data_IF_272047903298
#
_entry.id   IF_272047903298
#
_cell.length_a   1.000
_cell.length_b   1.000
_cell.length_c   1.000
_cell.angle_alpha   90.00
_cell.angle_beta   90.00
_cell.angle_gamma   90.00
#
_symmetry.space_group_name_H-M   'P 1'
#
loop_
_entity.id
_entity.type
_entity.pdbx_description
1 polymer ?
#
# COMPACT_ATOMS: atom_id res chain seq x y z
N UNK A 1 -3.71 -8.48 -6.49
CA UNK A 1 -2.69 -7.75 -6.41
C UNK A 1 -1.18 -9.38 -5.75
N UNK A 2 -1.49 -10.03 -5.61
CA UNK A 2 -0.51 -10.76 -5.51
C UNK A 2 0.10 -11.80 -6.90
N UNK A 3 -0.30 -11.53 -7.62
CA UNK A 3 -0.30 -11.89 -8.99
C UNK A 3 0.55 -10.86 -9.36
N UNK A 4 0.51 -9.58 -9.58
CA UNK A 4 1.73 -8.53 -9.98
C UNK A 4 2.71 -8.36 -8.94
N UNK A 5 2.41 -8.63 -7.63
CA UNK A 5 3.81 -8.67 -6.53
C UNK A 5 4.61 -10.02 -6.92
N UNK A 6 4.41 -11.30 -7.08
CA UNK A 6 4.73 -12.25 -7.48
C UNK A 6 4.32 -13.08 -6.66
N UNK A 7 3.44 -13.42 -5.30
CA UNK A 7 3.17 -14.12 -4.77
C UNK A 7 2.22 -15.61 -5.29
N UNK A 8 1.88 -15.50 -6.52
CA UNK A 8 1.25 -16.35 -7.46
C UNK A 8 2.01 -16.31 -8.58
N UNK A 9 1.47 -18.01 -9.43
CA UNK A 9 2.11 -18.05 -10.22
C UNK A 9 1.12 -17.72 -11.26
N UNK A 10 1.65 -16.93 -12.68
CA UNK A 10 1.37 -16.39 -13.76
C UNK A 10 1.09 -17.20 -14.55
N UNK A 11 0.05 -17.99 -15.09
CA UNK A 11 -0.37 -18.94 -16.01
C UNK A 11 -0.17 -18.49 -17.75
N UNK A 12 -0.38 -17.48 -17.79
CA UNK A 12 -0.71 -16.57 -19.04
C UNK A 12 -0.55 -14.99 -18.50
N UNK A 13 -0.59 -13.91 -20.13
CA UNK A 13 -0.11 -12.95 -19.50
C UNK A 13 1.02 -12.46 -19.24
N UNK A 14 1.40 -11.00 -19.15
CA UNK A 14 2.97 -10.20 -18.44
C UNK A 14 2.06 -9.02 -17.75
N UNK A 15 2.99 -8.59 -17.09
CA UNK A 15 2.70 -7.37 -16.43
C UNK A 15 3.65 -6.49 -16.41
N UNK A 16 3.88 -5.66 -17.32
CA UNK A 16 4.13 -4.12 -17.28
C UNK A 16 4.55 -3.30 -16.68
N UNK A 17 5.52 -2.53 -16.46
CA UNK A 17 5.50 -0.88 -14.91
C UNK A 17 6.49 -0.52 -16.27
N UNK A 18 6.35 0.76 -16.56
CA UNK A 18 6.87 1.77 -16.79
C UNK A 18 7.83 1.03 -18.83
N UNK A 19 7.21 0.27 -18.94
CA UNK A 19 7.68 -0.73 -20.25
C UNK A 19 8.84 -1.58 -19.79
N UNK A 20 8.78 -1.36 -18.81
CA UNK A 20 9.74 -2.70 -18.27
C UNK A 20 8.75 -4.04 -17.91
N UNK A 21 8.81 -5.33 -18.38
CA UNK A 21 8.20 -6.50 -17.78
C UNK A 21 8.63 -6.87 -16.92
N UNK A 22 7.92 -7.14 -15.90
CA UNK A 22 8.24 -7.89 -14.80
C UNK A 22 7.58 -8.75 -14.21
N UNK A 23 7.16 -9.62 -15.08
CA UNK A 23 5.90 -10.93 -14.54
C UNK A 23 7.00 -11.88 -14.31
N UNK A 24 8.06 -12.18 -14.82
CA UNK A 24 9.04 -13.43 -14.06
C UNK A 24 9.72 -12.96 -12.71
N UNK A 25 9.83 -11.35 -12.30
CA UNK A 25 10.62 -11.39 -11.39
C UNK A 25 10.06 -11.99 -10.29
N UNK A 26 11.00 -11.80 -9.24
CA UNK A 26 11.05 -12.48 -7.78
C UNK A 26 10.09 -10.96 -7.25
N UNK A 27 9.33 -11.19 -6.05
CA UNK A 27 9.40 -9.93 -5.27
C UNK A 27 10.18 -9.14 -4.81
N UNK A 28 11.45 -9.56 -4.36
CA UNK A 28 12.44 -8.66 -3.68
C UNK A 28 12.80 -8.04 -5.47
N UNK A 29 12.98 -8.59 -6.65
CA UNK A 29 13.31 -7.95 -7.84
C UNK A 29 11.92 -6.42 -7.98
N UNK A 30 11.28 -7.51 -7.66
CA UNK A 30 10.36 -6.04 -8.11
C UNK A 30 10.37 -5.30 -7.49
N UNK A 31 10.63 -5.13 -6.31
CA UNK A 31 10.85 -4.31 -5.22
C UNK A 31 12.08 -3.08 -5.30
N UNK A 32 13.49 -3.78 -5.60
CA UNK A 32 14.62 -3.11 -5.96
C UNK A 32 14.80 -2.84 -6.75
N UNK A 33 14.48 -3.75 -8.41
CA UNK A 33 14.75 -2.81 -9.27
C UNK A 33 13.28 -2.20 -10.49
N UNK A 34 12.31 -3.12 -9.75
CA UNK A 34 10.61 -2.01 -10.42
C UNK A 34 10.02 -1.47 -9.86
N UNK A 35 10.34 -0.85 -8.30
CA UNK A 35 10.28 -0.23 -7.63
C UNK A 35 8.73 -0.30 -7.01
N UNK A 36 8.18 -1.59 -7.09
CA UNK A 36 7.01 -2.05 -6.16
C UNK A 36 6.96 -2.62 -4.94
N UNK A 37 6.43 -1.68 -4.30
CA UNK A 37 5.85 -2.46 -2.91
C UNK A 37 4.99 -2.67 -2.82
N UNK A 38 4.59 -3.74 -1.33
CA UNK A 38 3.46 -4.11 -1.22
C UNK A 38 2.97 -3.87 0.45
N UNK A 39 1.80 -3.39 0.28
CA UNK A 39 1.49 -2.87 1.80
C UNK A 39 0.65 -4.44 2.05
N UNK A 40 0.96 -4.65 2.93
CA UNK A 40 -0.13 -6.18 3.29
C UNK A 40 -1.30 -5.87 4.23
N UNK A 41 -2.37 -6.50 4.08
CA UNK A 41 -3.62 -6.57 4.82
C UNK A 41 -3.53 -6.35 6.71
N UNK A 42 -2.58 -6.69 7.23
CA UNK A 42 -2.37 -6.37 8.30
C UNK A 42 -0.99 -7.26 8.74
N UNK A 43 -0.66 -7.72 10.25
CA UNK A 43 0.60 -8.10 10.80
C UNK A 43 1.53 -8.41 10.02
N UNK A 44 1.99 -7.03 9.38
CA UNK A 44 3.28 -6.61 8.82
C UNK A 44 4.49 -6.47 9.41
N UNK A 45 4.14 -5.15 10.70
CA UNK A 45 5.34 -5.19 11.54
C UNK A 45 5.28 -6.28 12.21
N UNK A 46 6.68 -5.94 12.96
CA UNK A 46 7.45 -7.24 13.98
C UNK A 46 7.24 -6.36 15.36
N UNK A 47 6.60 -6.73 16.06
CA UNK A 47 5.93 -6.12 17.33
C UNK A 47 6.74 -5.94 18.52
N UNK A 48 7.59 -7.25 18.96
CA UNK A 48 8.87 -6.96 19.64
C UNK A 48 10.32 -5.77 19.32
N UNK A 49 10.24 -5.44 18.09
CA UNK A 49 11.21 -4.61 17.39
C UNK A 49 10.72 -3.01 17.77
N UNK A 50 11.09 -2.53 18.09
CA UNK A 50 11.05 -0.85 18.18
C UNK A 50 10.99 -0.43 16.77
N UNK A 51 9.97 0.95 16.34
CA UNK A 51 9.52 1.54 15.23
C UNK A 51 10.79 1.55 14.33
N UNK A 52 12.17 1.88 14.92
CA UNK A 52 13.22 2.53 14.51
C UNK A 52 13.56 1.07 13.58
N UNK A 53 13.45 0.13 14.49
CA UNK A 53 14.26 -1.25 13.72
C UNK A 53 12.94 -2.12 12.48
N UNK A 54 11.74 -1.57 13.07
CA UNK A 54 10.57 -2.19 12.02
C UNK A 54 10.98 -0.89 10.50
N UNK A 55 11.35 0.17 10.43
CA UNK A 55 11.14 0.82 9.78
C UNK A 55 13.01 0.20 8.74
N UNK A 56 14.27 0.01 9.62
CA UNK A 56 15.19 -0.29 8.88
C UNK A 56 15.05 -1.93 8.09
N UNK A 57 13.99 -2.74 9.24
CA UNK A 57 13.62 -3.81 7.78
C UNK A 57 13.19 -3.34 6.90
N UNK A 58 12.38 -2.22 6.72
CA UNK A 58 12.17 -2.17 5.03
C UNK A 58 12.98 -1.42 4.72
N UNK A 59 13.93 -1.17 4.82
CA UNK A 59 15.24 -1.00 3.97
C UNK A 59 16.16 -2.34 4.22
N UNK A 60 16.00 -3.18 4.29
CA UNK A 60 16.60 -4.88 3.74
C UNK A 60 17.27 -5.09 2.60
N UNK A 61 17.01 -4.68 1.73
CA UNK A 61 17.61 -4.35 0.31
C UNK A 61 17.97 -3.94 -0.14
N UNK A 62 18.34 -2.22 0.39
CA UNK A 62 19.55 -1.22 0.26
C UNK A 62 20.94 -1.79 0.54
N UNK A 63 21.90 -1.63 -0.15
CA UNK A 63 23.58 -1.98 -0.67
C UNK A 63 24.08 -1.56 0.72
N UNK A 64 23.52 -0.32 1.18
CA UNK A 64 24.48 0.01 2.60
C UNK A 64 23.47 0.39 3.52
N UNK A 65 24.32 -0.01 4.84
CA UNK A 65 23.36 0.16 6.05
C UNK A 65 22.94 1.88 6.41
N UNK A 66 23.61 2.18 6.03
CA UNK A 66 24.10 3.71 6.51
C UNK A 66 22.54 4.59 5.46
N UNK A 67 22.18 4.01 4.10
CA UNK A 67 20.96 4.27 3.15
C UNK A 67 20.03 4.05 4.08
N UNK A 68 19.86 2.59 4.32
CA UNK A 68 18.40 2.16 5.24
C UNK A 68 18.27 2.86 6.34
N UNK A 69 19.06 3.88 7.09
CA UNK A 69 19.07 4.64 8.01
C UNK A 69 18.73 6.35 7.62
N UNK A 70 19.19 6.44 6.58
CA UNK A 70 19.49 7.90 5.90
C UNK A 70 17.53 8.05 5.37
N UNK A 71 17.26 6.75 4.65
CA UNK A 71 15.93 6.82 4.35
C UNK A 71 14.84 6.56 5.66
N UNK A 72 15.13 5.64 6.66
CA UNK A 72 14.36 5.68 8.05
C UNK A 72 14.51 7.12 8.51
N UNK A 73 15.04 8.80 8.79
CA UNK A 73 15.28 9.40 9.44
C UNK A 73 14.03 10.31 8.24
N UNK A 74 13.90 10.06 6.90
CA UNK A 74 12.88 10.68 6.06
C UNK A 74 11.61 10.67 6.35
N UNK A 75 11.43 9.40 6.92
CA UNK A 75 9.83 8.62 6.71
C UNK A 75 9.73 9.63 8.67
N UNK A 76 10.77 9.43 9.31
CA UNK A 76 10.39 10.07 10.92
C UNK A 76 10.11 11.77 10.51
N UNK A 77 11.46 12.53 9.62
CA UNK A 77 10.67 13.61 9.29
C UNK A 77 9.59 14.09 8.72
N UNK A 78 8.76 13.04 8.00
CA UNK A 78 8.09 13.32 7.00
C UNK A 78 6.40 12.68 8.31
N UNK A 79 6.78 11.70 9.22
CA UNK A 79 5.79 11.12 10.13
C UNK A 79 6.11 11.42 11.84
N UNK A 80 6.16 13.10 12.18
CA UNK A 80 5.98 13.20 13.62
C UNK A 80 5.52 12.22 14.39
N UNK A 81 4.72 11.56 14.03
CA UNK A 81 3.79 10.59 15.21
C UNK A 81 4.70 9.09 15.08
N UNK A 82 5.11 9.29 14.24
CA UNK A 82 6.28 7.64 14.22
C UNK A 82 7.58 8.36 14.99
N UNK A 83 8.45 9.29 14.72
CA UNK A 83 9.31 9.71 15.04
C UNK A 83 8.80 10.21 16.84
N UNK A 84 7.52 10.26 17.48
CA UNK A 84 7.94 10.50 18.93
C UNK A 84 7.80 9.07 19.67
N UNK A 85 7.43 8.30 18.73
CA UNK A 85 7.48 6.16 19.52
C UNK A 85 8.81 5.84 18.95
N UNK A 86 9.55 6.49 18.34
CA UNK A 86 11.10 5.69 17.81
C UNK A 86 11.42 4.58 18.14
N UNK A 87 11.87 4.55 19.52
CA UNK A 87 12.52 4.09 20.67
C UNK A 87 11.18 3.02 21.11
N UNK A 88 9.99 2.96 21.28
CA UNK A 88 9.20 2.17 21.53
C UNK A 88 8.78 0.99 20.49
N UNK A 89 8.66 -0.28 21.56
CA UNK A 89 7.97 -1.33 20.45
C UNK A 89 7.00 -1.67 19.89
N UNK A 90 7.05 -1.58 18.28
CA UNK A 90 5.54 -1.71 17.58
C UNK A 90 4.44 -2.05 18.77
N UNK A 91 4.41 -2.89 19.38
CA UNK A 91 3.35 -3.91 19.76
C UNK A 91 2.53 -3.16 20.43
N UNK A 92 3.17 -1.75 21.18
CA UNK A 92 2.37 -0.99 21.87
C UNK A 92 1.53 0.38 21.23
N UNK A 93 1.66 0.37 20.28
CA UNK A 93 1.52 0.92 18.79
C UNK A 93 -0.46 0.99 19.24
N UNK A 94 -0.99 1.92 18.91
CA UNK A 94 -2.58 2.33 18.34
C UNK A 94 -2.30 1.64 17.09
N UNK A 95 -3.94 1.05 16.98
CA UNK A 95 -4.16 0.55 15.39
C UNK A 95 -3.35 1.73 14.07
N UNK A 96 -4.29 2.63 14.35
CA UNK A 96 -3.44 3.79 13.37
C UNK A 96 -2.35 3.99 13.25
N UNK A 97 -1.38 3.89 14.53
CA UNK A 97 -0.06 4.41 14.66
C UNK A 97 0.43 2.87 14.21
N UNK A 98 0.23 1.53 14.19
CA UNK A 98 0.48 0.75 13.33
C UNK A 98 0.64 0.65 11.67
N UNK A 99 -1.04 0.77 11.68
CA UNK A 99 -0.65 1.13 9.95
C UNK A 99 0.06 2.31 9.35
N UNK A 100 0.18 3.05 9.91
CA UNK A 100 0.87 4.16 9.51
C UNK A 100 2.48 3.70 9.47
N UNK A 101 3.02 2.81 10.32
CA UNK A 101 4.09 2.34 10.52
C UNK A 101 4.18 1.09 9.31
N UNK A 102 3.38 0.22 8.83
CA UNK A 102 3.07 -0.71 7.87
C UNK A 102 3.64 0.05 6.69
N UNK A 103 3.02 1.16 6.44
CA UNK A 103 2.64 2.16 4.92
C UNK A 103 4.13 2.78 4.99
N UNK A 104 4.78 3.11 6.34
CA UNK A 104 5.80 3.39 6.49
C UNK A 104 7.03 2.82 5.96
N UNK A 105 7.05 1.70 5.95
CA UNK A 105 8.09 0.34 6.26
C UNK A 105 8.33 0.49 4.48
N UNK A 106 7.15 0.32 3.96
CA UNK A 106 7.58 -0.11 2.35
C UNK A 106 8.08 1.36 1.76
N UNK A 107 7.55 2.35 2.22
CA UNK A 107 8.38 3.80 1.30
C UNK A 107 9.54 3.99 1.94
N UNK A 108 10.78 3.22 2.88
CA UNK A 108 12.25 2.91 2.87
C UNK A 108 12.98 2.51 1.75
N UNK A 109 12.28 1.76 0.87
CA UNK A 109 12.77 1.51 -0.37
C UNK A 109 12.45 2.09 -1.78
N UNK A 110 12.03 3.65 -0.98
CA UNK A 110 11.34 4.61 -1.77
C UNK A 110 10.55 4.28 -3.40
N UNK A 111 9.27 3.15 -3.32
CA UNK A 111 9.04 3.03 -4.27
C UNK A 111 8.15 3.67 -5.14
N UNK A 112 7.95 3.69 -6.70
CA UNK A 112 6.90 4.36 -7.26
C UNK A 112 5.38 3.70 -7.44
N UNK A 113 5.58 2.48 -7.20
CA UNK A 113 4.32 1.57 -7.26
C UNK A 113 4.11 1.14 -5.77
N UNK A 114 2.69 1.35 -5.46
CA UNK A 114 2.54 0.78 -4.23
C UNK A 114 1.07 -0.15 -4.55
N UNK A 115 1.23 -1.27 -4.09
CA UNK A 115 0.26 -2.05 -4.07
C UNK A 115 -0.37 -2.25 -2.72
N UNK A 116 -1.56 -1.85 -2.21
CA UNK A 116 -2.37 -1.65 -1.18
C UNK A 116 -3.58 -2.97 -0.74
N UNK A 117 -3.54 -3.52 -0.11
CA UNK A 117 -3.70 -4.79 0.11
C UNK A 117 -5.19 -4.14 1.47
N UNK A 118 -6.52 -4.00 1.06
CA UNK A 118 -7.16 -3.79 2.17
C UNK A 118 -7.16 -2.48 3.12
N UNK A 119 -6.57 -1.48 2.81
CA UNK A 119 -5.70 -0.72 4.01
C UNK A 119 -7.23 -0.46 4.79
N UNK A 120 -8.03 -0.20 4.94
CA UNK A 120 -9.43 0.16 6.11
C UNK A 120 -9.61 -1.08 6.84
N UNK A 121 -9.33 -2.24 6.65
CA UNK A 121 -9.77 -3.52 7.59
C UNK A 121 -9.77 -3.21 8.96
N UNK A 122 -10.58 -3.50 9.41
CA UNK A 122 -10.09 -3.46 10.70
C UNK A 122 -9.84 -1.89 11.70
N UNK A 123 -9.74 -0.86 11.24
CA UNK A 123 -9.83 0.48 11.39
C UNK A 123 -10.92 0.80 12.15
N UNK A 124 -11.20 1.62 12.83
CA UNK A 124 -11.74 2.54 13.35
C UNK A 124 -12.35 3.25 12.74
N UNK A 125 -13.09 4.12 12.02
CA UNK A 125 -13.48 4.94 11.40
C UNK A 125 -12.44 6.53 10.84
N UNK A 126 -12.02 6.85 12.29
CA UNK A 126 -11.05 7.99 12.36
C UNK A 126 -9.56 7.71 11.61
N UNK A 127 -9.44 6.38 11.87
CA UNK A 127 -7.83 6.15 11.49
C UNK A 127 -8.62 5.37 10.12
N UNK A 128 -9.36 4.79 9.56
CA UNK A 128 -9.40 4.76 8.06
C UNK A 128 -9.27 5.74 7.29
N UNK A 129 -10.07 7.57 7.67
CA UNK A 129 -9.53 8.45 7.13
C UNK A 129 -8.09 9.02 7.10
N UNK A 130 -7.13 8.92 7.89
CA UNK A 130 -6.22 8.92 8.19
C UNK A 130 -5.19 8.29 7.14
N UNK A 131 -5.65 7.14 6.97
CA UNK A 131 -4.57 6.08 6.12
C UNK A 131 -5.08 6.73 4.61
N UNK A 132 -6.45 7.24 4.26
CA UNK A 132 -6.66 7.31 3.23
C UNK A 132 -6.21 8.79 3.05
N UNK A 133 -6.23 9.73 3.21
CA UNK A 133 -5.21 10.80 3.59
C UNK A 133 -3.89 10.36 3.67
N UNK A 134 -3.35 9.53 4.31
CA UNK A 134 -1.41 9.17 4.20
C UNK A 134 -1.68 8.48 2.43
N UNK A 135 -2.03 7.87 2.04
CA UNK A 135 -2.65 7.37 0.58
C UNK A 135 -2.90 8.67 -0.35
N UNK A 136 -3.66 9.80 -0.45
CA UNK A 136 -3.93 11.26 -0.74
C UNK A 136 -2.70 11.31 -1.12
N UNK A 137 -2.02 11.82 -0.35
CA UNK A 137 -0.59 12.33 0.06
C UNK A 137 0.54 11.77 -0.90
N UNK A 138 0.29 10.53 -0.83
CA UNK A 138 1.50 10.09 -1.14
C UNK A 138 1.51 9.97 -2.77
N UNK A 139 -0.14 9.25 -3.47
CA UNK A 139 -0.43 10.05 -4.89
C UNK A 139 -0.25 11.54 -5.52
N UNK A 140 -0.88 12.41 -4.14
CA UNK A 140 -0.85 13.83 -4.97
C UNK A 140 0.33 14.84 -4.97
N UNK A 141 0.88 14.22 -3.83
CA UNK A 141 2.53 15.22 -3.53
C UNK A 141 3.53 14.52 -3.68
N UNK A 142 3.80 13.48 -3.57
CA UNK A 142 4.98 12.11 -4.06
C UNK A 142 4.42 11.69 -5.03
N UNK A 143 3.45 12.06 -6.05
CA UNK A 143 3.73 11.63 -7.06
C UNK A 143 3.71 9.98 -7.35
N UNK A 144 3.29 8.98 -6.48
CA UNK A 144 3.23 7.69 -6.15
C UNK A 144 1.90 6.98 -7.44
N UNK A 145 2.67 6.12 -7.85
CA UNK A 145 1.16 4.99 -8.17
C UNK A 145 0.38 4.15 -7.50
N UNK A 146 -0.84 3.85 -7.00
CA UNK A 146 -1.56 3.44 -6.37
C UNK A 146 -2.15 2.36 -6.80
N UNK A 147 -1.84 1.20 -6.79
CA UNK A 147 -2.87 -0.16 -6.77
C UNK A 147 -3.64 -0.81 -5.82
N UNK A 148 -5.11 -0.75 -5.68
CA UNK A 148 -5.18 -0.86 -3.99
C UNK A 148 -6.65 -2.11 -4.59
N UNK A 149 -7.03 -3.02 -3.49
CA UNK A 149 -7.96 -3.64 -3.11
C UNK A 149 -8.81 -2.79 -2.13
N UNK A 150 -9.82 -2.81 -1.91
CA UNK A 150 -10.60 -1.98 -1.03
C UNK A 150 -12.34 -3.09 -0.88
N UNK A 151 -12.09 -3.59 0.11
CA UNK A 151 -13.81 -3.46 0.93
C UNK A 151 -14.67 -2.67 0.85
N UNK A 152 -14.39 -1.67 1.64
CA UNK A 152 -14.86 -0.45 1.97
C UNK A 152 -15.61 0.15 0.64
N UNK A 153 -15.95 -0.18 -0.31
CA UNK A 153 -15.83 0.13 -2.19
C UNK A 153 -16.15 1.60 -2.19
N UNK A 154 -17.28 2.39 -1.74
CA UNK A 154 -17.20 3.86 -1.29
C UNK A 154 -15.73 4.30 -0.89
N UNK A 155 -15.03 3.94 0.07
CA UNK A 155 -14.23 4.78 0.46
C UNK A 155 -12.95 4.38 -0.91
N UNK A 156 -13.12 3.08 -1.71
CA UNK A 156 -12.03 2.82 -2.55
C UNK A 156 -11.97 3.45 -4.00
N UNK A 157 -13.41 3.71 -4.69
CA UNK A 157 -14.23 4.42 -5.73
C UNK A 157 -14.00 6.01 -5.61
N UNK A 158 -13.94 6.44 -4.16
CA UNK A 158 -14.04 7.72 -4.16
C UNK A 158 -12.38 8.72 -4.06
N UNK A 159 -11.59 7.66 -3.80
CA UNK A 159 -9.92 7.73 -3.45
C UNK A 159 -9.48 7.40 -5.27
N UNK A 160 -10.16 6.59 -5.93
CA UNK A 160 -9.63 6.26 -7.16
C UNK A 160 -9.78 7.08 -8.11
N UNK A 161 -8.69 7.14 -9.37
CA UNK A 161 -9.24 8.01 -10.41
C UNK A 161 -9.44 6.89 -11.50
N UNK A 162 -9.51 5.73 -11.58
CA UNK A 162 -9.91 4.96 -12.23
C UNK A 162 -10.21 3.25 -11.32
N UNK A 163 -11.63 3.32 -11.74
CA UNK A 163 -11.84 2.02 -10.76
C UNK A 163 -12.11 0.48 -11.38
N UNK A 164 -11.40 -0.54 -10.90
CA UNK A 164 -12.38 -1.60 -11.99
C UNK A 164 -13.04 -2.64 -10.96
N UNK A 165 -14.01 -2.91 -11.53
CA UNK A 165 -15.05 -4.41 -10.82
C UNK A 165 -14.82 -5.26 -10.99
N UNK A 166 -14.58 -7.11 -10.50
CA UNK A 166 -14.33 -8.02 -10.63
C UNK A 166 -15.39 -8.63 -10.06
N UNK A 167 -15.68 -9.46 -11.27
CA UNK A 167 -16.51 -10.89 -10.76
C UNK A 167 -16.43 -12.02 -11.36
N UNK A 168 -16.44 -12.79 -10.51
CA UNK A 168 -15.43 -14.32 -10.86
C UNK A 168 -14.15 -14.62 -11.83
N UNK A 169 -13.68 -13.17 -11.59
CA UNK A 169 -12.01 -13.34 -12.08
C UNK A 169 -11.78 -12.15 -13.48
N UNK A 170 -12.87 -11.86 -13.53
CA UNK A 170 -13.41 -11.08 -15.10
C UNK A 170 -13.69 -9.57 -14.40
N UNK A 171 -12.82 -8.72 -15.44
CA UNK A 171 -13.17 -7.38 -15.09
C UNK A 171 -14.56 -6.67 -15.55
N UNK A 172 -15.42 -7.04 -14.91
CA UNK A 172 -17.21 -6.50 -15.62
C UNK A 172 -17.23 -5.05 -15.70
N UNK A 173 -16.52 -4.22 -15.32
CA UNK A 173 -17.15 -3.17 -15.48
C UNK A 173 -15.39 -2.13 -15.00
N UNK A 174 -15.39 -1.17 -15.80
CA UNK A 174 -13.95 -0.06 -15.80
C UNK A 174 -14.43 1.36 -16.11
N UNK A 175 -14.14 2.48 -15.37
CA UNK A 175 -14.71 3.75 -15.51
C UNK A 175 -13.89 4.15 -14.39
N UNK A 176 -14.39 6.06 -14.13
CA UNK A 176 -13.50 6.38 -13.33
C UNK A 176 -13.99 6.29 -11.81
N UNK A 177 -13.30 6.33 -11.10
CA UNK A 177 -14.27 5.97 -9.44
C UNK A 177 -15.23 7.32 -9.25
N UNK A 178 -15.34 8.47 -9.65
CA UNK A 178 -17.07 9.40 -9.73
C UNK A 178 -18.06 8.34 -10.47
N UNK A 179 -17.66 7.87 -11.42
CA UNK A 179 -18.71 7.44 -12.52
C UNK A 179 -19.36 5.95 -11.98
N UNK A 180 -18.53 5.21 -11.72
CA UNK A 180 -18.32 3.98 -10.62
C UNK A 180 -19.38 4.28 -9.55
N UNK A 181 -19.32 5.01 -8.75
CA UNK A 181 -20.24 5.61 -7.57
C UNK A 181 -21.23 6.27 -8.03
N UNK A 182 -21.70 6.53 -8.93
CA UNK A 182 -22.69 7.17 -9.45
C UNK A 182 -23.98 5.74 -10.15
N UNK A 183 -22.83 4.77 -10.15
CA UNK A 183 -23.07 3.73 -11.22
C UNK A 183 -24.32 2.24 -10.45
N UNK A 184 -25.60 2.54 -11.17
CA UNK A 184 -26.82 2.13 -10.01
C UNK A 184 -26.67 0.46 -10.14
N UNK A 185 -25.75 -0.06 -11.00
CA UNK A 185 -25.64 -1.40 -10.98
C UNK A 185 -24.23 -1.76 -9.94
N UNK A 186 -23.47 -0.84 -9.49
CA UNK A 186 -21.89 -0.92 -8.99
C UNK A 186 -22.98 -1.01 -7.23
N UNK A 187 -23.88 -0.11 -7.19
CA UNK A 187 -24.47 0.24 -6.15
C UNK A 187 -25.39 -0.17 -5.53
N UNK A 188 -26.13 -1.36 -6.32
CA UNK A 188 -27.04 -3.00 -6.09
C UNK A 188 -25.50 -3.66 -6.04
N UNK A 189 -24.99 -3.74 -6.62
CA UNK A 189 -24.16 -4.79 -6.11
C UNK A 189 -22.84 -4.81 -4.88
N UNK A 190 -22.31 -3.33 -4.77
CA UNK A 190 -21.23 -3.68 -3.90
C UNK A 190 -21.66 -2.32 -2.47
N UNK A 191 -22.49 -1.51 -2.77
CA UNK A 191 -22.37 -0.28 -2.21
C UNK A 191 -23.66 -0.55 -1.20
N UNK A 192 -24.31 -1.34 -1.19
CA UNK A 192 -25.56 -1.81 -0.15
C UNK A 192 -26.60 -0.58 -0.58
N UNK A 193 -27.07 -0.77 -1.78
CA UNK A 193 -28.12 -0.26 -2.30
C UNK A 193 -29.63 -0.94 -1.96
#
# INVERSE_FOLDING_TARGET
LHSIFGFTNIFAGSIIIDGLDVTSLTPSQKLSQAGIAYILQDKSVFPQMTVEENLLMGGFLKDRPAEAKAAAEMVFDKYSRLADRRDKPAGVLSGGERRLLEISRALVMQPQVLLVDEPSIGLEPRFIDMVFGILDDLQKKDGKTIIMVEQNAKKGLAFADIGYVLVSGETAIADSGNDLLENPDVGRLFLGG
#
